data_IF_404394382678
#
_entry.id   IF_404394382678
#
_cell.length_a   1.000
_cell.length_b   1.000
_cell.length_c   1.000
_cell.angle_alpha   90.00
_cell.angle_beta   90.00
_cell.angle_gamma   90.00
#
_symmetry.space_group_name_H-M   'P 1'
#
loop_
_entity.id
_entity.type
_entity.pdbx_description
1 polymer ?
#
# COMPACT_ATOMS: atom_id res chain seq x y z
N UNK A 1 -40.46 5.21 -10.59
CA UNK A 1 -41.91 4.02 -10.12
C UNK A 1 -42.71 4.55 -11.92
N UNK A 2 -42.65 4.14 -12.69
CA UNK A 2 -43.68 4.88 -13.56
C UNK A 2 -45.05 3.81 -13.67
N UNK A 3 -45.94 4.86 -13.51
CA UNK A 3 -47.66 4.24 -13.39
C UNK A 3 -47.62 3.82 -15.10
N UNK A 4 -48.04 2.75 -15.15
CA UNK A 4 -48.30 1.92 -16.50
C UNK A 4 -50.12 2.17 -16.81
N UNK A 5 -49.93 2.47 -18.22
CA UNK A 5 -51.75 2.75 -18.51
C UNK A 5 -52.40 1.82 -17.72
N UNK A 6 -52.37 0.70 -17.33
CA UNK A 6 -53.16 -0.08 -16.84
C UNK A 6 -54.04 0.04 -15.28
N UNK A 7 -52.89 0.74 -14.95
CA UNK A 7 -54.02 1.18 -13.01
C UNK A 7 -54.41 2.81 -13.34
N UNK A 8 -54.26 3.38 -14.25
CA UNK A 8 -54.92 4.69 -14.40
C UNK A 8 -56.09 4.38 -14.67
N UNK A 9 -56.78 3.33 -15.43
CA UNK A 9 -57.58 2.65 -16.00
C UNK A 9 -59.32 2.68 -14.60
N UNK A 10 -58.46 2.43 -13.83
CA UNK A 10 -59.13 2.12 -12.05
C UNK A 10 -59.25 3.48 -11.33
N UNK A 11 -58.79 4.43 -11.99
CA UNK A 11 -59.44 5.98 -11.18
C UNK A 11 -60.40 6.47 -11.65
N UNK A 12 -61.32 5.99 -12.60
CA UNK A 12 -62.42 6.54 -13.40
C UNK A 12 -63.74 6.36 -12.60
N UNK A 13 -64.62 7.20 -12.42
CA UNK A 13 -65.81 7.06 -11.78
C UNK A 13 -66.63 6.44 -12.45
N UNK A 14 -67.32 5.31 -11.92
CA UNK A 14 -67.83 4.39 -12.08
C UNK A 14 -69.29 4.77 -12.74
N UNK A 15 -69.98 4.06 -14.24
CA UNK A 15 -71.31 4.32 -14.18
C UNK A 15 -72.51 3.89 -12.70
N UNK A 16 -72.73 5.12 -12.59
CA UNK A 16 -73.99 4.51 -11.60
C UNK A 16 -73.15 4.98 -9.75
N UNK A 17 -71.67 5.39 -9.86
CA UNK A 17 -71.16 5.36 -8.80
C UNK A 17 -71.68 7.16 -8.23
N UNK A 18 -71.91 7.08 -6.68
CA UNK A 18 -72.26 8.57 -6.32
C UNK A 18 -70.79 9.13 -6.02
N UNK A 19 -70.82 10.37 -5.84
CA UNK A 19 -69.42 11.20 -5.82
C UNK A 19 -68.93 10.59 -4.73
N UNK A 20 -69.42 10.41 -3.52
CA UNK A 20 -69.04 10.54 -2.35
C UNK A 20 -68.39 8.49 -2.05
N UNK A 21 -68.53 7.82 -3.14
CA UNK A 21 -68.65 6.24 -3.02
C UNK A 21 -66.71 6.26 -3.84
N UNK A 22 -67.14 7.38 -5.22
CA UNK A 22 -65.82 7.74 -5.98
C UNK A 22 -64.56 8.31 -5.00
N UNK A 23 -65.06 9.15 -4.40
CA UNK A 23 -63.95 9.75 -3.26
C UNK A 23 -63.01 8.90 -2.08
N UNK A 24 -63.99 8.03 -1.58
CA UNK A 24 -63.88 7.07 -0.83
C UNK A 24 -62.69 6.07 -0.96
N UNK A 25 -63.20 5.38 -2.60
CA UNK A 25 -62.52 4.61 -3.41
C UNK A 25 -60.82 5.30 -3.72
N UNK A 26 -61.06 6.54 -4.20
CA UNK A 26 -59.73 7.10 -4.62
C UNK A 26 -58.87 7.05 -3.56
N UNK A 27 -59.25 7.75 -2.47
CA UNK A 27 -58.68 8.06 -1.03
C UNK A 27 -57.89 6.11 -0.20
N UNK A 28 -58.58 5.59 -0.60
CA UNK A 28 -58.33 4.02 -0.18
C UNK A 28 -57.48 3.68 -1.13
N UNK A 29 -57.41 3.78 -2.36
CA UNK A 29 -56.37 4.00 -3.31
C UNK A 29 -55.10 4.50 -3.26
N UNK A 30 -55.21 6.01 -2.73
CA UNK A 30 -53.82 6.61 -2.68
C UNK A 30 -53.45 6.12 -1.08
N UNK A 31 -53.80 5.17 -0.11
CA UNK A 31 -53.35 4.77 1.05
C UNK A 31 -52.89 3.55 0.33
N UNK A 32 -53.55 2.77 -0.23
CA UNK A 32 -52.53 1.85 -0.91
C UNK A 32 -51.50 1.59 -1.84
N UNK A 33 -51.39 2.73 -2.53
CA UNK A 33 -50.14 3.01 -3.46
C UNK A 33 -48.85 3.77 -2.69
N UNK A 34 -49.42 4.34 -1.63
CA UNK A 34 -48.47 5.17 -0.29
C UNK A 34 -48.10 3.45 0.33
N UNK A 35 -48.61 2.88 0.54
CA UNK A 35 -48.07 1.80 1.39
C UNK A 35 -47.25 0.89 1.11
N UNK A 36 -47.60 0.76 -0.34
CA UNK A 36 -47.13 -0.35 -1.93
C UNK A 36 -45.70 0.72 -2.11
N UNK A 37 -45.65 1.87 -2.47
CA UNK A 37 -44.22 3.22 -2.86
C UNK A 37 -43.48 2.49 -1.53
N UNK A 38 -44.16 2.57 0.33
CA UNK A 38 -43.10 2.84 1.04
C UNK A 38 -42.31 1.52 1.86
N UNK A 39 -42.89 0.44 1.01
CA UNK A 39 -42.80 -0.85 1.37
C UNK A 39 -41.92 -1.56 0.24
N UNK A 40 -41.86 -1.02 -0.77
CA UNK A 40 -40.99 -0.77 -2.01
C UNK A 40 -39.53 -0.18 -1.67
N UNK A 41 -39.94 1.15 -0.62
CA UNK A 41 -38.61 2.15 -0.48
C UNK A 41 -38.08 1.16 0.40
N UNK A 42 -38.72 0.75 1.57
CA UNK A 42 -37.79 -0.18 2.43
C UNK A 42 -37.29 -1.70 1.93
N UNK A 43 -37.72 -2.08 1.12
CA UNK A 43 -36.96 -3.16 0.16
C UNK A 43 -35.88 -3.24 -0.23
N UNK A 44 -36.10 -2.23 -1.08
CA UNK A 44 -34.83 -1.66 -1.82
C UNK A 44 -33.35 -1.25 -1.03
N UNK A 45 -34.12 -0.56 0.33
CA UNK A 45 -33.04 -0.43 1.37
C UNK A 45 -32.28 -1.38 1.78
N UNK A 46 -32.96 -2.64 1.97
CA UNK A 46 -32.96 -3.50 2.90
C UNK A 46 -31.94 -4.33 1.42
N UNK A 47 -32.33 -4.62 0.24
CA UNK A 47 -31.06 -5.05 -0.90
C UNK A 47 -29.78 -4.25 -0.98
N UNK A 48 -29.92 -2.78 -0.89
CA UNK A 48 -28.82 -1.95 -1.18
C UNK A 48 -28.06 -2.04 0.33
N UNK A 49 -28.40 -2.15 1.60
CA UNK A 49 -27.77 -2.48 2.74
C UNK A 49 -27.17 -3.92 2.76
N UNK A 50 -27.76 -4.76 1.94
CA UNK A 50 -27.02 -6.46 1.79
C UNK A 50 -26.23 -6.43 0.95
N UNK A 51 -26.10 -5.84 -0.49
CA UNK A 51 -25.28 -5.70 -1.24
C UNK A 51 -23.87 -4.78 -1.14
N UNK A 52 -24.11 -3.72 0.09
CA UNK A 52 -22.88 -3.08 0.74
C UNK A 52 -22.33 -3.89 1.69
N UNK A 53 -22.98 -4.73 2.14
CA UNK A 53 -22.40 -5.33 3.29
C UNK A 53 -21.16 -6.79 2.91
N UNK A 54 -21.96 -7.16 1.54
CA UNK A 54 -21.31 -8.30 0.75
C UNK A 54 -20.07 -7.77 0.58
N UNK A 55 -19.97 -6.41 -0.39
CA UNK A 55 -19.38 -5.93 -0.90
C UNK A 55 -17.85 -5.36 0.01
N UNK A 56 -18.39 -4.92 1.46
CA UNK A 56 -17.29 -4.69 2.25
C UNK A 56 -16.67 -5.68 2.85
N UNK A 57 -17.76 -7.09 2.99
CA UNK A 57 -16.85 -8.14 2.97
C UNK A 57 -15.77 -8.80 1.73
N UNK A 58 -15.96 -8.73 0.58
CA UNK A 58 -15.39 -8.94 -0.19
C UNK A 58 -13.83 -8.20 -0.22
N UNK A 59 -14.11 -6.66 -0.07
CA UNK A 59 -13.10 -5.94 -0.24
C UNK A 59 -12.18 -6.03 0.74
N UNK A 60 -12.52 -6.12 2.26
CA UNK A 60 -11.90 -7.22 3.10
C UNK A 60 -10.99 -8.42 2.79
N UNK A 61 -10.87 -9.02 2.33
CA UNK A 61 -11.09 -10.34 2.16
C UNK A 61 -9.60 -9.69 1.03
N UNK A 62 -10.11 -9.39 0.03
CA UNK A 62 -8.85 -8.34 -0.97
C UNK A 62 -8.07 -8.39 -0.17
N UNK A 63 -8.07 -7.24 0.86
CA UNK A 63 -7.16 -6.07 1.12
C UNK A 63 -6.13 -7.53 2.25
N UNK A 64 -6.78 -8.20 2.79
CA UNK A 64 -6.12 -9.82 3.15
C UNK A 64 -5.10 -10.26 2.56
N UNK A 65 -5.90 -10.97 1.05
CA UNK A 65 -4.90 -11.19 0.22
C UNK A 65 -3.40 -10.86 -0.48
N UNK A 66 -4.30 -9.28 -0.63
CA UNK A 66 -3.35 -8.54 -1.13
C UNK A 66 -1.21 -7.90 -0.11
N UNK A 67 -2.23 -8.10 1.56
CA UNK A 67 -1.32 -7.81 2.21
C UNK A 67 -0.31 -9.21 2.14
N UNK A 68 -1.44 -10.22 2.56
CA UNK A 68 -0.78 -11.38 2.38
C UNK A 68 0.76 -12.08 1.20
N UNK A 69 0.11 -11.46 -0.07
CA UNK A 69 1.15 -11.49 -1.20
C UNK A 69 2.45 -10.69 -1.14
N UNK A 70 1.83 -9.01 -0.73
CA UNK A 70 2.78 -8.24 -0.04
C UNK A 70 4.00 -8.88 0.98
N UNK A 71 3.65 -9.46 2.16
CA UNK A 71 4.35 -10.44 2.72
C UNK A 71 5.02 -11.09 2.01
N UNK A 72 4.53 -12.20 1.22
CA UNK A 72 5.06 -13.30 0.51
C UNK A 72 6.47 -12.83 -0.48
N UNK A 73 6.02 -12.12 -0.82
CA UNK A 73 7.07 -11.18 -1.71
C UNK A 73 8.47 -10.62 -0.99
N UNK A 74 7.78 -9.99 -0.14
CA UNK A 74 9.09 -9.38 0.52
C UNK A 74 10.43 -10.92 1.11
N UNK A 75 9.36 -11.59 1.51
CA UNK A 75 10.34 -12.96 2.24
C UNK A 75 10.99 -13.42 1.40
N UNK A 76 10.51 -13.39 -0.31
CA UNK A 76 11.26 -14.02 -1.37
C UNK A 76 12.48 -13.01 -1.47
N UNK A 77 12.12 -11.59 -1.43
CA UNK A 77 13.12 -10.92 -1.64
C UNK A 77 14.13 -10.89 -0.97
N UNK A 78 13.89 -11.21 0.27
CA UNK A 78 15.14 -11.11 2.17
C UNK A 78 15.68 -12.50 1.45
N UNK A 79 14.71 -13.82 1.25
CA UNK A 79 15.98 -14.72 0.61
C UNK A 79 16.90 -15.07 -0.08
N UNK A 80 16.39 -14.60 -0.92
CA UNK A 80 17.34 -14.33 -2.43
C UNK A 80 18.47 -13.40 -1.84
N UNK A 81 18.29 -12.25 -1.07
CA UNK A 81 19.69 -11.70 -0.44
C UNK A 81 20.28 -12.59 0.70
N UNK A 82 19.74 -13.02 1.55
CA UNK A 82 20.76 -13.95 2.08
C UNK A 82 21.85 -15.03 1.62
N UNK A 83 21.23 -15.61 0.56
CA UNK A 83 21.78 -16.51 -0.35
C UNK A 83 22.74 -15.90 -1.13
N UNK A 84 22.64 -14.39 -1.86
CA UNK A 84 23.59 -13.75 -2.68
C UNK A 84 25.06 -13.38 -1.16
N UNK A 85 24.42 -13.07 -0.40
CA UNK A 85 25.58 -12.92 1.14
C UNK A 85 26.65 -14.19 1.27
N UNK A 86 25.32 -15.65 1.19
CA UNK A 86 26.15 -16.51 1.44
C UNK A 86 27.06 -16.91 0.02
N UNK A 87 26.33 -16.60 -0.82
CA UNK A 87 27.76 -16.88 -2.09
C UNK A 87 28.51 -15.77 -2.11
N UNK A 88 28.61 -14.66 -1.88
CA UNK A 88 29.92 -13.86 -1.70
C UNK A 88 30.78 -14.45 -0.95
N UNK A 89 30.94 -15.15 0.64
CA UNK A 89 32.00 -15.34 1.14
C UNK A 89 32.29 -17.02 0.80
N UNK A 90 31.47 -18.04 -0.29
CA UNK A 90 31.77 -18.64 -0.69
C UNK A 90 32.66 -18.64 -1.67
N UNK A 91 32.46 -17.48 -2.70
CA UNK A 91 33.68 -16.76 -4.03
C UNK A 91 34.74 -16.64 -3.05
N UNK A 92 34.63 -15.67 -2.17
CA UNK A 92 35.64 -14.47 -1.65
C UNK A 92 36.70 -15.93 -1.52
N UNK A 93 36.31 -17.04 -0.63
CA UNK A 93 37.40 -18.39 -0.38
C UNK A 93 38.02 -18.76 -1.06
N UNK A 94 37.27 -19.74 -2.33
CA UNK A 94 37.22 -19.53 -3.92
C UNK A 94 38.52 -18.88 -4.65
N UNK A 95 38.32 -16.88 -4.84
CA UNK A 95 38.92 -16.43 -5.07
C UNK A 95 40.81 -16.64 -4.39
N UNK A 96 40.49 -16.83 -2.93
CA UNK A 96 41.71 -16.73 -2.22
C UNK A 96 42.82 -17.73 -2.26
N UNK A 97 41.89 -19.37 -2.66
CA UNK A 97 42.63 -20.22 -3.12
C UNK A 97 43.45 -20.57 -4.62
N UNK A 98 42.54 -19.67 -5.78
CA UNK A 98 43.35 -19.73 -6.75
C UNK A 98 44.02 -19.03 -6.92
N UNK A 99 43.88 -17.81 -6.39
CA UNK A 99 45.41 -16.39 -5.84
C UNK A 99 46.25 -17.49 -5.66
N UNK A 100 46.37 -18.24 -4.27
CA UNK A 100 47.65 -18.99 -4.42
C UNK A 100 48.67 -19.97 -5.18
N UNK A 101 47.08 -20.60 -5.92
CA UNK A 101 47.36 -21.39 -6.82
C UNK A 101 48.48 -20.66 -7.97
N UNK A 102 47.48 -19.44 -8.06
CA UNK A 102 48.40 -18.59 -9.70
C UNK A 102 49.61 -17.92 -9.38
N UNK A 103 50.07 -17.86 -7.80
CA UNK A 103 51.54 -17.10 -7.66
C UNK A 103 52.41 -18.33 -7.66
N UNK A 104 51.74 -19.37 -7.91
CA UNK A 104 53.08 -20.17 -7.73
C UNK A 104 54.17 -20.19 -9.04
N UNK A 105 55.62 -20.55 -8.87
CA UNK A 105 56.82 -20.11 -9.77
C UNK A 105 56.48 -20.88 -11.24
N UNK A 106 55.92 -21.84 -10.93
CA UNK A 106 55.67 -22.64 -13.04
C UNK A 106 53.92 -23.12 -12.89
N UNK A 107 53.52 -22.07 -12.34
CA UNK A 107 51.59 -21.87 -12.76
C UNK A 107 51.48 -22.07 -14.03
N UNK A 108 50.36 -22.80 -14.62
CA UNK A 108 50.24 -22.82 -16.33
C UNK A 108 49.41 -21.42 -16.07
N UNK A 109 49.49 -20.62 -17.56
CA UNK A 109 48.80 -19.43 -17.42
C UNK A 109 47.08 -19.66 -17.84
N UNK A 110 46.17 -20.91 -17.60
CA UNK A 110 45.57 -21.36 -17.59
C UNK A 110 44.71 -21.34 -16.31
N UNK A 111 45.84 -21.00 -15.02
CA UNK A 111 45.72 -21.36 -13.62
C UNK A 111 45.73 -19.70 -13.50
N UNK A 112 46.27 -19.10 -14.08
CA UNK A 112 46.36 -17.52 -13.83
C UNK A 112 45.02 -16.97 -14.03
N UNK A 113 45.01 -17.06 -15.60
CA UNK A 113 43.08 -17.08 -16.30
C UNK A 113 42.34 -17.40 -15.57
N UNK A 114 42.22 -18.24 -14.99
CA UNK A 114 41.18 -18.63 -14.07
C UNK A 114 40.77 -17.62 -12.99
N UNK A 115 42.26 -17.21 -12.19
CA UNK A 115 41.76 -16.87 -10.97
C UNK A 115 41.95 -15.48 -11.23
N UNK A 116 42.36 -14.71 -11.97
CA UNK A 116 41.90 -13.03 -12.77
C UNK A 116 40.53 -13.83 -12.76
N UNK A 117 39.78 -14.51 -13.40
CA UNK A 117 38.30 -14.17 -13.44
C UNK A 117 37.43 -14.51 -12.61
N UNK A 118 37.98 -15.28 -11.44
CA UNK A 118 37.32 -15.73 -10.35
C UNK A 118 37.31 -14.33 -9.36
N UNK A 119 38.54 -13.96 -9.55
CA UNK A 119 38.84 -12.43 -8.90
C UNK A 119 37.66 -11.15 -9.09
N UNK A 120 37.60 -11.25 -10.49
CA UNK A 120 36.11 -10.51 -11.05
C UNK A 120 35.55 -10.65 -10.76
N UNK A 121 34.54 -12.78 -10.55
CA UNK A 121 33.67 -12.77 -10.27
C UNK A 121 33.49 -12.35 -8.63
N UNK A 122 34.06 -12.15 -7.64
CA UNK A 122 34.26 -12.27 -6.15
C UNK A 122 34.43 -10.38 -6.11
N UNK A 123 34.84 -9.65 -7.06
CA UNK A 123 34.57 -8.13 -7.29
C UNK A 123 32.97 -8.08 -7.25
N UNK A 124 32.25 -8.73 -8.33
CA UNK A 124 31.11 -8.10 -8.85
C UNK A 124 30.48 -9.00 -7.83
N UNK A 125 29.89 -9.91 -7.32
CA UNK A 125 29.14 -10.14 -6.24
C UNK A 125 29.42 -9.59 -5.01
N UNK A 126 30.40 -8.85 -4.52
CA UNK A 126 30.70 -7.64 -3.59
C UNK A 126 29.62 -6.55 -3.70
N UNK A 127 30.40 -6.31 -4.77
CA UNK A 127 29.58 -5.10 -5.38
C UNK A 127 27.84 -5.04 -5.31
N UNK A 128 27.45 -6.44 -5.72
CA UNK A 128 26.24 -7.02 -5.17
C UNK A 128 25.55 -6.41 -4.24
N UNK A 129 26.11 -7.83 -3.32
CA UNK A 129 25.87 -7.89 -1.66
C UNK A 129 25.47 -6.89 -1.23
N UNK A 130 27.16 -5.27 -1.14
CA UNK A 130 26.86 -3.91 -1.15
C UNK A 130 25.55 -3.15 -1.31
N UNK A 131 25.14 -3.04 -2.84
CA UNK A 131 24.09 -2.85 -3.28
C UNK A 131 22.93 -3.16 -2.91
N UNK A 132 22.69 -4.63 -2.14
CA UNK A 132 21.27 -5.23 -1.51
C UNK A 132 21.24 -4.58 0.35
N UNK A 133 22.52 -4.23 0.55
CA UNK A 133 22.14 -3.68 1.86
C UNK A 133 21.86 -2.52 2.02
N UNK A 134 22.24 -1.55 0.97
CA UNK A 134 21.56 -0.19 0.52
C UNK A 134 20.56 -0.07 -0.20
N UNK A 135 19.93 -1.12 -0.66
CA UNK A 135 18.15 -1.06 -0.85
C UNK A 135 17.57 -1.69 0.16
N UNK A 136 18.18 -2.41 0.80
CA UNK A 136 17.70 -2.82 2.34
C UNK A 136 17.23 -1.54 3.35
N UNK A 137 18.47 -0.75 3.74
CA UNK A 137 18.81 0.10 4.17
C UNK A 137 17.36 0.95 3.74
N UNK A 138 17.25 1.56 2.21
CA UNK A 138 16.78 2.59 2.02
C UNK A 138 14.77 1.61 2.05
N UNK A 139 14.59 0.46 1.87
CA UNK A 139 13.60 0.04 2.15
C UNK A 139 12.79 -0.27 3.28
N UNK A 140 13.83 -0.15 4.28
CA UNK A 140 13.66 -0.54 6.09
C UNK A 140 13.04 1.57 6.24
N UNK A 141 13.55 1.98 5.73
CA UNK A 141 13.56 3.83 5.70
C UNK A 141 12.00 4.65 5.30
N UNK A 142 11.80 3.34 4.22
CA UNK A 142 10.76 4.05 3.31
C UNK A 142 8.90 3.14 4.38
N UNK A 143 9.65 2.38 5.12
CA UNK A 143 8.58 0.89 5.78
C UNK A 143 8.58 2.30 6.79
N UNK A 144 9.09 2.74 7.24
CA UNK A 144 9.17 3.86 8.82
C UNK A 144 8.56 5.20 8.41
N UNK A 145 8.31 5.74 7.48
CA UNK A 145 7.74 6.53 6.45
C UNK A 145 6.68 6.64 6.44
N UNK A 146 5.81 5.10 5.74
CA UNK A 146 4.82 4.61 5.56
C UNK A 146 3.78 4.85 7.32
N UNK A 147 4.66 3.84 7.88
CA UNK A 147 3.90 3.99 9.11
C UNK A 147 3.69 5.12 10.08
N UNK A 148 4.76 6.20 9.80
CA UNK A 148 4.26 7.73 10.50
C UNK A 148 3.53 8.34 9.54
N UNK A 149 2.96 8.18 8.93
CA UNK A 149 1.86 8.71 7.59
C UNK A 149 0.76 8.19 7.95
N UNK A 150 0.80 6.81 8.25
CA UNK A 150 -0.41 5.69 8.88
C UNK A 150 -0.50 6.46 10.30
N UNK A 151 0.55 7.23 10.89
CA UNK A 151 0.01 6.98 12.39
C UNK A 151 -0.70 9.04 12.60
N UNK A 152 0.03 9.59 11.41
CA UNK A 152 -0.73 10.76 11.34
C UNK A 152 -1.85 11.20 10.82
N UNK A 153 -2.19 10.11 9.52
CA UNK A 153 -3.43 10.18 8.98
C UNK A 153 -4.81 9.63 10.27
N UNK A 154 -4.27 8.68 11.46
CA UNK A 154 -5.28 8.10 12.24
C UNK A 154 -5.14 9.46 13.48
N UNK A 155 -4.02 10.45 13.69
CA UNK A 155 -4.50 11.63 14.49
C UNK A 155 -5.12 11.99 13.85
N UNK A 156 -4.88 12.90 12.10
CA UNK A 156 -5.96 13.52 11.72
C UNK A 156 -7.53 13.39 11.52
N UNK A 157 -7.75 11.92 11.37
CA UNK A 157 -9.06 11.17 11.64
C UNK A 157 -9.56 11.86 12.83
N UNK A 158 -8.88 11.36 14.11
CA UNK A 158 -9.54 11.63 15.48
C UNK A 158 -9.71 12.90 15.65
N UNK A 159 -8.70 13.72 15.44
CA UNK A 159 -9.56 15.44 15.34
C UNK A 159 -10.30 15.57 14.50
N UNK A 160 -10.80 15.20 13.27
CA UNK A 160 -11.93 15.30 12.37
C UNK A 160 -12.80 14.93 13.36
N UNK A 161 -13.08 13.93 14.21
CA UNK A 161 -14.27 13.45 14.88
C UNK A 161 -14.05 13.49 16.00
N UNK A 162 -13.62 14.20 16.83
CA UNK A 162 -13.86 14.80 18.03
C UNK A 162 -14.90 16.22 17.84
N UNK A 163 -15.11 16.93 17.07
CA UNK A 163 -15.96 18.05 16.75
C UNK A 163 -17.68 17.01 16.91
N UNK A 164 -17.80 15.83 16.43
CA UNK A 164 -18.99 15.27 16.17
C UNK A 164 -20.14 14.92 17.29
N UNK A 165 -19.13 14.78 18.43
CA UNK A 165 -19.71 13.69 19.96
C UNK A 165 -20.13 14.98 21.14
N UNK A 166 -19.90 16.50 21.03
CA UNK A 166 -20.07 17.36 21.91
C UNK A 166 -21.30 18.25 21.45
N UNK A 167 -22.67 18.23 22.38
CA UNK A 167 -23.69 19.27 22.30
C UNK A 167 -23.20 20.45 21.80
N UNK A 168 -24.27 20.90 20.73
CA UNK A 168 -23.53 22.66 20.77
C UNK A 168 -23.35 23.74 20.96
N UNK A 169 -22.58 23.58 22.43
CA UNK A 169 -22.18 25.18 23.17
C UNK A 169 -21.96 25.98 22.62
N UNK A 170 -22.09 27.01 23.58
CA UNK A 170 -22.25 28.41 22.97
C UNK A 170 -20.55 28.81 22.83
N UNK A 171 -20.38 30.08 21.60
CA UNK A 171 -19.10 30.53 21.32
C UNK A 171 -17.72 30.67 21.72
N UNK A 172 -17.59 30.34 22.84
CA UNK A 172 -16.49 30.37 24.18
C UNK A 172 -15.67 28.85 24.02
N UNK A 173 -16.57 27.81 23.53
CA UNK A 173 -16.35 26.34 23.59
C UNK A 173 -15.41 26.19 22.42
N UNK A 174 -16.04 26.77 21.43
CA UNK A 174 -15.64 26.48 19.78
C UNK A 174 -14.30 27.44 19.64
N UNK A 175 -14.12 28.66 20.43
CA UNK A 175 -12.31 29.11 20.73
C UNK A 175 -11.63 27.97 20.94
N UNK A 176 -11.89 27.22 22.61
CA UNK A 176 -10.78 26.47 23.08
C UNK A 176 -10.62 25.45 22.36
N UNK A 177 -12.07 24.51 21.77
CA UNK A 177 -11.82 23.83 20.57
C UNK A 177 -10.74 23.93 19.17
N UNK A 178 -10.62 25.28 18.83
CA UNK A 178 -10.14 25.64 17.96
C UNK A 178 -8.08 25.80 18.78
N UNK A 179 -8.32 26.19 19.77
CA UNK A 179 -6.96 26.63 20.47
C UNK A 179 -6.15 25.15 20.89
N UNK A 180 -6.94 24.26 21.25
CA UNK A 180 -6.67 22.13 20.97
C UNK A 180 -6.26 21.95 19.84
N UNK A 181 -6.93 22.66 18.63
CA UNK A 181 -6.77 21.90 17.25
C UNK A 181 -5.09 22.81 16.66
N UNK A 182 -5.06 23.75 17.15
CA UNK A 182 -4.22 24.41 16.65
C UNK A 182 -2.87 24.17 17.44
N UNK A 183 -2.49 23.72 18.67
CA UNK A 183 -1.74 22.99 19.56
C UNK A 183 -1.32 21.30 18.61
N UNK A 184 -2.38 21.02 18.95
CA UNK A 184 -2.28 19.20 18.21
C UNK A 184 -1.38 19.22 16.41
N UNK A 185 -2.26 20.40 15.91
CA UNK A 185 -1.57 20.53 14.19
C UNK A 185 -0.15 20.76 14.42
N UNK A 186 0.19 21.78 15.43
CA UNK A 186 1.70 22.14 15.77
C UNK A 186 2.22 21.28 16.32
N UNK A 187 2.16 20.12 17.38
CA UNK A 187 2.53 19.18 17.93
C UNK A 187 3.22 17.89 16.47
N UNK A 188 1.69 17.60 15.44
CA UNK A 188 1.83 17.03 14.69
C UNK A 188 3.29 17.33 13.58
N UNK A 189 2.92 18.68 13.49
CA UNK A 189 3.98 19.36 12.69
C UNK A 189 5.48 19.46 12.55
N UNK A 190 6.09 19.47 14.41
CA UNK A 190 6.98 19.63 14.76
C UNK A 190 7.77 18.00 15.10
N UNK A 191 6.57 16.96 14.92
CA UNK A 191 6.96 15.36 14.90
C UNK A 191 7.51 15.13 13.36
N UNK A 192 6.88 15.52 12.63
CA UNK A 192 7.11 15.77 11.14
C UNK A 192 8.79 16.22 10.86
N UNK A 193 8.47 17.33 11.35
CA UNK A 193 9.98 17.48 11.21
C UNK A 193 10.94 17.19 11.85
N UNK A 194 11.30 16.90 12.73
CA UNK A 194 11.96 16.14 13.44
C UNK A 194 12.56 14.87 12.98
N UNK A 195 11.39 14.52 12.57
CA UNK A 195 11.54 12.63 11.58
C UNK A 195 11.97 13.07 10.65
N UNK A 196 11.85 14.18 9.94
CA UNK A 196 12.74 14.30 8.69
C UNK A 196 13.83 14.43 8.81
N UNK A 197 14.24 15.23 9.42
CA UNK A 197 15.79 15.40 10.45
C UNK A 197 16.71 14.27 10.64
N UNK A 198 15.99 13.32 11.20
CA UNK A 198 16.33 11.86 11.98
C UNK A 198 15.98 10.79 9.79
N UNK A 199 15.51 11.14 9.30
CA UNK A 199 16.08 10.46 8.21
C UNK A 199 17.45 11.11 7.12
N UNK A 200 17.10 12.56 7.23
CA UNK A 200 18.66 12.65 6.62
C UNK A 200 19.57 12.62 6.98
N UNK A 201 19.95 12.35 8.57
CA UNK A 201 20.72 12.17 9.14
C UNK A 201 21.43 10.69 8.63
N UNK A 202 20.31 9.98 9.08
CA UNK A 202 20.43 8.38 8.19
C UNK A 202 21.26 8.10 7.39
N UNK A 203 21.06 8.76 6.28
CA UNK A 203 21.13 8.66 4.64
C UNK A 203 22.71 9.10 5.25
N UNK A 204 22.87 10.58 5.20
CA UNK A 204 24.23 11.23 5.54
C UNK A 204 25.14 10.00 6.33
N UNK A 205 24.56 9.61 6.85
CA UNK A 205 26.03 8.60 7.90
C UNK A 205 26.19 7.26 7.27
N UNK A 206 24.56 6.78 6.22
CA UNK A 206 24.93 5.64 5.31
C UNK A 206 25.91 5.73 4.29
N UNK A 207 25.82 7.42 3.60
CA UNK A 207 26.68 7.94 2.50
C UNK A 207 27.95 7.71 3.27
N UNK A 208 28.36 7.95 4.36
CA UNK A 208 29.78 8.49 4.84
C UNK A 208 30.42 7.43 5.86
N UNK A 209 29.98 6.09 4.92
CA UNK A 209 30.53 4.73 5.63
C UNK A 209 31.93 4.60 4.63
N UNK A 210 32.72 4.13 5.34
CA UNK A 210 33.91 4.34 4.87
C UNK A 210 34.30 2.82 3.79
N UNK A 211 33.35 2.04 3.65
CA UNK A 211 33.27 0.74 2.53
C UNK A 211 33.34 0.94 1.06
N UNK A 212 33.06 2.12 1.09
CA UNK A 212 33.69 2.95 -0.58
C UNK A 212 34.90 3.06 -0.45
N UNK A 213 36.19 1.85 -0.37
CA UNK A 213 37.15 2.11 -1.11
C UNK A 213 36.98 1.45 -2.80
N UNK A 214 37.70 2.18 -3.59
CA UNK A 214 37.56 2.29 -5.12
C UNK A 214 36.26 2.08 -5.78
N UNK A 215 35.95 3.69 -5.74
CA UNK A 215 34.87 3.94 -7.21
C UNK A 215 35.63 3.75 -8.41
N UNK A 216 36.02 2.74 -8.88
CA UNK A 216 36.66 2.37 -10.33
C UNK A 216 35.20 2.42 -10.63
N UNK A 217 34.58 2.72 -11.99
CA UNK A 217 33.27 3.19 -12.54
C UNK A 217 32.65 1.66 -12.59
N UNK A 218 31.48 2.26 -11.30
CA UNK A 218 30.00 1.50 -11.57
C UNK A 218 29.55 0.45 -13.30
N UNK A 219 29.56 -0.79 -13.19
CA UNK A 219 29.60 -1.34 -14.34
C UNK A 219 28.29 -0.73 -14.68
N UNK A 220 27.90 0.09 -15.46
CA UNK A 220 26.63 -0.21 -16.09
C UNK A 220 26.52 -1.35 -16.11
N UNK A 221 24.90 -1.90 -15.76
CA UNK A 221 24.20 -3.32 -16.23
C UNK A 221 22.88 -2.71 -16.80
N UNK A 222 23.35 -2.04 -17.88
CA UNK A 222 22.17 -1.63 -19.02
C UNK A 222 22.10 -3.00 -19.76
N UNK A 223 20.96 -4.02 -20.00
CA UNK A 223 20.79 -4.93 -20.25
C UNK A 223 21.02 -6.24 -19.92
N UNK A 224 21.50 -6.38 -18.46
CA UNK A 224 21.59 -7.80 -17.63
C UNK A 224 20.08 -8.46 -17.19
N UNK A 225 19.14 -9.33 -17.29
CA UNK A 225 18.18 -10.16 -16.50
C UNK A 225 18.53 -10.65 -15.55
N UNK A 226 18.85 -9.56 -14.49
CA UNK A 226 18.96 -10.09 -12.96
C UNK A 226 17.76 -10.16 -12.71
N UNK A 227 16.34 -10.07 -12.74
CA UNK A 227 14.79 -9.94 -12.37
C UNK A 227 14.37 -10.75 -13.40
N UNK A 228 14.39 -11.99 -14.16
CA UNK A 228 13.39 -12.83 -14.11
C UNK A 228 12.96 -13.77 -13.49
N UNK A 229 11.70 -13.23 -12.96
CA UNK A 229 10.85 -14.05 -12.32
C UNK A 229 10.08 -15.21 -13.33
N UNK A 230 10.74 -16.49 -12.88
CA UNK A 230 10.67 -17.39 -13.94
C UNK A 230 8.87 -17.78 -14.47
N UNK A 231 8.00 -17.10 -14.05
CA UNK A 231 6.75 -17.13 -14.26
C UNK A 231 6.08 -15.89 -15.17
N UNK A 232 6.93 -14.83 -15.40
CA UNK A 232 6.65 -13.82 -15.81
C UNK A 232 7.56 -13.26 -17.41
N UNK A 233 7.07 -13.62 -18.20
CA UNK A 233 8.06 -13.34 -19.73
C UNK A 233 7.98 -12.30 -20.00
N UNK A 234 7.69 -10.92 -19.62
CA UNK A 234 7.65 -9.61 -19.53
C UNK A 234 8.54 -8.97 -18.39
N UNK A 235 9.68 -8.04 -18.65
CA UNK A 235 10.39 -7.42 -18.06
C UNK A 235 9.80 -6.15 -16.95
N UNK A 236 9.68 -5.85 -16.08
CA UNK A 236 9.31 -5.17 -15.02
C UNK A 236 9.73 -3.10 -15.48
N UNK A 237 9.04 -3.02 -16.11
CA UNK A 237 10.01 -1.32 -16.43
C UNK A 237 10.38 -0.71 -15.10
N UNK A 238 11.19 -0.35 -15.21
CA UNK A 238 11.46 0.81 -13.70
C UNK A 238 10.52 1.86 -13.43
#
# INVERSE_FOLDING_TARGET
MVLTRSKTSGMDQQPGETIEAYETRMLDMVVEFKQRAAAATSARKKEDEEAEEQRRLAEQQRQKDAKAARKAADERRRLRRDKILESEGDIEVIAGEWAVAAEEDDAPPAVRGLATTIEHVSVLVATCAAQQEDILCVDTLVRKQARLVDELLDQVRRLEQQPTTATPAGPSNLMDRVNILEIDVGTLKDGALATNQRIDQQICAAAASPTATTSESIPKFDGLPIFYDAAKTDPIAW
#
